data_IF_602142019601
#
_entry.id   IF_602142019601
#
_cell.length_a   1.000
_cell.length_b   1.000
_cell.length_c   1.000
_cell.angle_alpha   90.00
_cell.angle_beta   90.00
_cell.angle_gamma   90.00
#
_symmetry.space_group_name_H-M   'P 1'
#
loop_
_entity.id
_entity.type
_entity.pdbx_description
1 polymer ?
#
# COMPACT_ATOMS: atom_id res chain seq x y z
N UNK A 1 -6.80 -8.97 18.65
CA UNK A 1 -7.19 -8.83 17.31
C UNK A 1 -6.73 -9.46 16.38
N UNK A 2 -6.75 -10.12 15.49
CA UNK A 2 -5.37 -10.32 14.83
C UNK A 2 -4.95 -9.48 13.87
N UNK A 3 -3.86 -8.98 13.41
CA UNK A 3 -3.55 -7.85 12.57
C UNK A 3 -3.97 -8.00 11.03
N UNK A 4 -4.61 -7.76 10.07
CA UNK A 4 -4.99 -8.18 8.80
C UNK A 4 -3.42 -7.10 8.06
N UNK A 5 -3.49 -8.48 6.77
CA UNK A 5 -2.25 -8.27 5.91
C UNK A 5 -2.34 -6.91 4.99
N UNK A 6 -1.64 -6.75 4.57
CA UNK A 6 -1.65 -5.46 3.60
C UNK A 6 -0.69 -4.92 2.50
N UNK A 7 -0.66 -4.00 1.84
CA UNK A 7 0.32 -3.34 1.08
C UNK A 7 0.38 -1.57 1.73
N UNK A 8 1.23 -0.93 1.86
CA UNK A 8 1.33 0.71 2.20
C UNK A 8 2.08 1.45 1.15
N UNK A 9 1.37 2.36 0.67
CA UNK A 9 2.69 3.21 0.13
C UNK A 9 2.62 4.57 0.96
N UNK A 10 3.45 5.12 1.39
CA UNK A 10 3.47 5.96 2.09
C UNK A 10 5.02 7.24 1.26
N UNK A 11 4.60 8.27 1.16
CA UNK A 11 4.96 9.30 0.22
C UNK A 11 4.39 10.37 0.17
N UNK A 12 4.96 11.36 -0.86
CA UNK A 12 4.73 12.82 -0.97
C UNK A 12 3.72 12.91 -2.37
N UNK A 13 3.82 11.25 -2.78
CA UNK A 13 2.62 11.53 -3.88
C UNK A 13 3.01 12.63 -5.35
N UNK A 14 4.08 12.52 -5.65
CA UNK A 14 4.69 13.33 -6.85
C UNK A 14 4.31 13.41 -7.81
N UNK A 15 3.48 12.68 -8.23
CA UNK A 15 2.48 12.53 -9.67
C UNK A 15 1.67 13.43 -9.61
N UNK A 16 0.92 13.65 -8.42
CA UNK A 16 -0.38 14.20 -7.85
C UNK A 16 -0.23 15.58 -7.61
N UNK A 17 1.32 15.96 -7.54
CA UNK A 17 1.96 17.48 -6.89
C UNK A 17 1.45 17.22 -5.27
N UNK A 18 1.53 16.47 -4.52
CA UNK A 18 1.12 16.47 -3.40
C UNK A 18 1.92 17.28 -2.85
N UNK A 19 1.90 17.45 -1.09
CA UNK A 19 2.97 18.75 -0.89
C UNK A 19 2.45 17.74 0.97
N UNK A 20 2.36 17.00 1.16
CA UNK A 20 2.04 15.97 2.62
C UNK A 20 2.25 14.91 2.68
N UNK A 21 3.26 14.12 3.27
CA UNK A 21 3.28 12.73 3.49
C UNK A 21 2.13 12.35 3.85
N UNK A 22 1.59 11.05 2.83
CA UNK A 22 0.15 10.15 3.43
C UNK A 22 0.94 8.83 3.17
N UNK A 23 -0.01 8.42 4.49
CA UNK A 23 0.33 7.15 4.19
C UNK A 23 -1.27 6.22 3.90
N UNK A 24 -0.98 5.55 3.11
CA UNK A 24 -2.59 5.01 1.80
C UNK A 24 -1.96 2.94 2.54
N UNK A 25 -2.96 2.37 2.89
CA UNK A 25 -2.80 1.32 3.00
C UNK A 25 -3.95 0.67 2.68
N UNK A 26 -3.97 -0.90 1.50
CA UNK A 26 -4.92 -1.44 1.17
C UNK A 26 -4.91 -2.95 1.58
N UNK A 27 -5.85 -3.07 2.46
CA UNK A 27 -6.23 -4.15 3.18
C UNK A 27 -6.85 -5.37 2.34
N UNK A 28 -6.02 -6.75 2.86
CA UNK A 28 -6.29 -7.86 2.14
C UNK A 28 -7.43 -8.13 2.62
N UNK A 29 -8.53 -8.82 1.84
CA UNK A 29 -10.01 -9.79 2.09
C UNK A 29 -10.46 -8.59 2.81
N UNK A 30 -10.57 -7.32 3.09
CA UNK A 30 -11.60 -6.42 3.95
C UNK A 30 -12.24 -6.06 3.26
N UNK A 31 -13.62 -6.02 3.57
CA UNK A 31 -14.81 -5.15 2.74
C UNK A 31 -15.59 -4.27 4.01
N UNK A 32 -15.37 -3.54 5.05
CA UNK A 32 -16.06 -2.74 5.81
C UNK A 32 -15.73 -1.50 5.69
N UNK A 33 -16.45 -0.49 6.07
CA UNK A 33 -16.36 0.94 6.20
C UNK A 33 -15.79 1.57 7.71
N UNK A 34 -14.49 1.93 7.56
CA UNK A 34 -13.80 2.46 8.94
C UNK A 34 -13.08 3.85 9.16
N UNK A 35 -14.08 4.47 8.56
CA UNK A 35 -13.71 5.75 8.83
C UNK A 35 -13.91 6.51 10.15
N UNK A 36 -13.12 7.05 10.39
CA UNK A 36 -13.17 7.63 11.88
C UNK A 36 -12.50 6.46 12.89
N UNK A 37 -12.07 5.24 12.60
CA UNK A 37 -11.95 4.77 13.33
C UNK A 37 -9.75 4.60 13.09
N UNK A 38 -9.42 4.60 14.67
CA UNK A 38 -7.94 4.45 14.81
C UNK A 38 -7.23 3.56 14.13
N UNK A 39 -6.72 3.29 13.34
CA UNK A 39 -5.63 1.64 12.94
C UNK A 39 -3.96 2.12 13.44
N UNK A 40 -3.76 0.97 13.96
CA UNK A 40 -2.06 0.70 14.12
C UNK A 40 -1.76 -0.10 12.84
N UNK A 41 -0.43 0.85 12.38
CA UNK A 41 0.25 0.15 10.94
C UNK A 41 1.56 -0.06 11.27
N UNK A 42 2.01 -1.77 10.97
CA UNK A 42 3.11 -2.23 11.19
C UNK A 42 4.09 -2.32 10.04
N UNK A 43 5.12 -1.70 9.54
CA UNK A 43 5.67 -2.28 8.40
C UNK A 43 6.91 -3.22 8.88
N UNK A 44 6.05 -4.32 7.71
CA UNK A 44 7.11 -5.61 7.78
C UNK A 44 8.43 -5.70 6.44
N UNK A 45 8.11 -5.37 5.90
CA UNK A 45 9.33 -5.46 4.47
C UNK A 45 8.70 -3.98 3.38
N UNK A 46 9.97 -3.37 2.61
CA UNK A 46 10.15 -2.55 2.32
C UNK A 46 9.74 -3.04 0.74
N UNK A 47 9.34 -2.78 -0.41
CA UNK A 47 8.98 -3.65 -1.70
C UNK A 47 9.90 -2.29 -2.29
N UNK A 48 9.61 -1.17 -2.50
CA UNK A 48 10.72 -0.34 -3.41
C UNK A 48 10.28 1.22 -2.58
N UNK A 49 10.92 1.81 -3.37
CA UNK A 49 10.93 3.52 -3.18
C UNK A 49 9.83 4.09 -4.11
N UNK A 50 9.48 5.26 -3.41
CA UNK A 50 8.47 6.03 -4.29
C UNK A 50 8.81 6.37 -5.60
N UNK A 51 8.32 6.01 -6.64
CA UNK A 51 8.74 6.41 -7.93
C UNK A 51 7.41 7.10 -8.75
N UNK A 52 7.60 8.14 -9.77
CA UNK A 52 7.05 8.57 -10.58
C UNK A 52 7.04 8.10 -11.88
N UNK A 53 5.39 7.93 -12.47
CA UNK A 53 4.86 7.02 -13.55
C UNK A 53 4.75 8.50 -14.52
N UNK A 54 5.04 7.82 -15.65
CA UNK A 54 4.86 8.35 -16.74
C UNK A 54 3.28 8.62 -17.89
N UNK A 55 2.41 7.37 -17.12
CA UNK A 55 1.07 7.84 -17.08
C UNK A 55 0.05 7.01 -15.76
N UNK A 56 -0.98 6.70 -15.88
CA UNK A 56 -1.73 6.21 -14.87
C UNK A 56 -1.83 4.42 -15.23
N UNK A 57 -1.69 4.38 -16.12
CA UNK A 57 -1.93 2.86 -16.42
C UNK A 57 -0.48 1.95 -16.54
N UNK A 58 0.44 2.99 -16.54
CA UNK A 58 1.99 2.26 -15.75
C UNK A 58 1.85 2.72 -14.04
N UNK A 59 1.02 3.49 -13.40
CA UNK A 59 1.09 3.12 -11.60
C UNK A 59 0.08 2.63 -11.46
N UNK A 60 -0.80 2.24 -12.09
CA UNK A 60 -1.72 0.87 -11.57
C UNK A 60 -1.18 -0.57 -11.99
N UNK A 61 -0.38 -0.87 -13.35
CA UNK A 61 -0.12 -1.61 -13.78
C UNK A 61 0.97 -1.64 -12.01
N UNK A 62 1.99 -1.00 -11.60
CA UNK A 62 2.94 -1.50 -10.99
C UNK A 62 2.53 -1.45 -9.30
N UNK A 63 1.23 -0.71 -9.17
CA UNK A 63 0.36 -0.93 -7.80
C UNK A 63 -0.16 -2.59 -7.96
N UNK A 64 -0.71 -3.09 -9.16
CA UNK A 64 -1.12 -4.60 -9.28
C UNK A 64 0.36 -5.37 -9.27
N UNK A 65 1.31 -4.99 -9.53
CA UNK A 65 2.55 -5.47 -8.77
C UNK A 65 2.80 -5.58 -7.59
N UNK A 66 3.05 -4.15 -7.00
CA UNK A 66 3.56 -4.41 -5.92
C UNK A 66 2.26 -5.40 -4.45
N UNK A 67 0.98 -5.42 -4.76
CA UNK A 67 0.17 -6.00 -4.54
C UNK A 67 0.39 -7.77 -4.29
N UNK A 68 1.19 -8.15 -5.65
CA UNK A 68 1.20 -9.19 -5.80
C UNK A 68 2.58 -10.27 -5.16
N UNK A 69 3.30 -9.11 -4.93
CA UNK A 69 4.71 -9.07 -4.70
C UNK A 69 4.76 -9.28 -3.15
N UNK A 70 3.81 -8.23 -2.41
CA UNK A 70 3.17 -8.50 -1.26
C UNK A 70 2.71 -9.41 -0.43
N UNK A 71 1.70 -9.87 -1.48
CA UNK A 71 0.69 -11.28 -1.52
C UNK A 71 1.93 -12.53 -1.07
N UNK A 72 2.63 -12.81 -1.91
CA UNK A 72 3.76 -13.75 -1.94
C UNK A 72 4.90 -13.44 -0.91
N UNK A 73 5.06 -12.15 -0.33
CA UNK A 73 5.22 -12.30 1.10
C UNK A 73 5.00 -12.74 2.25
N UNK A 74 3.27 -12.42 2.36
CA UNK A 74 2.54 -12.92 3.74
C UNK A 74 2.50 -14.47 3.05
N UNK A 75 2.47 -14.94 2.22
CA UNK A 75 2.29 -16.23 1.82
C UNK A 75 3.63 -17.36 2.23
N UNK A 76 4.77 -16.43 2.33
CA UNK A 76 5.93 -17.20 2.38
C UNK A 76 6.14 -17.61 4.20
N UNK A 77 5.40 -16.75 4.65
CA UNK A 77 5.49 -16.52 6.60
C UNK A 77 4.19 -17.39 7.24
N UNK A 78 3.89 -18.25 6.12
CA UNK A 78 2.98 -19.31 6.50
C UNK A 78 3.61 -20.75 6.58
#
# INVERSE_FOLDING_TARGET
>A
QEPLAGVASIGTRPTVDGTRALLEVYLFDFEAEIYGRHIQVSFLHKLRDEEKFASLEALKSRIEQDVAEAQAYFAGMA
#
